data_IF_191005207749
#
_entry.id   IF_191005207749
#
_cell.length_a   1.000
_cell.length_b   1.000
_cell.length_c   1.000
_cell.angle_alpha   90.00
_cell.angle_beta   90.00
_cell.angle_gamma   90.00
#
_symmetry.space_group_name_H-M   'P 1'
#
loop_
_entity.id
_entity.type
_entity.pdbx_description
1 polymer ?
#
# COMPACT_ATOMS: atom_id res chain seq x y z
N UNK A 1 -12.12 -20.18 31.65
CA UNK A 1 -12.41 -19.54 30.37
C UNK A 1 -12.93 -17.90 29.39
N UNK A 2 -14.05 -17.77 30.16
CA UNK A 2 -14.28 -16.14 30.12
C UNK A 2 -13.75 -15.55 30.52
N UNK A 3 -12.84 -15.59 31.52
CA UNK A 3 -12.26 -14.16 32.19
C UNK A 3 -10.90 -14.06 31.35
N UNK A 4 -10.46 -14.89 30.64
CA UNK A 4 -9.05 -15.03 30.13
C UNK A 4 -9.55 -14.51 28.77
N UNK A 5 -10.69 -14.90 27.99
CA UNK A 5 -10.84 -14.83 26.92
C UNK A 5 -11.80 -13.01 27.13
N UNK A 6 -11.89 -12.67 28.00
CA UNK A 6 -12.35 -11.08 28.12
C UNK A 6 -10.73 -10.49 27.86
N UNK A 7 -9.57 -10.52 29.23
CA UNK A 7 -8.39 -9.68 28.85
C UNK A 7 -7.84 -9.90 27.56
N UNK A 8 -7.60 -11.15 26.95
CA UNK A 8 -7.32 -11.32 25.67
C UNK A 8 -7.97 -10.16 24.58
N UNK A 9 -9.47 -10.00 24.76
CA UNK A 9 -10.09 -9.13 23.87
C UNK A 9 -9.87 -8.00 24.12
N UNK A 10 -10.09 -7.46 25.53
CA UNK A 10 -9.49 -6.13 25.53
C UNK A 10 -7.77 -5.49 25.59
N UNK A 11 -6.95 -6.31 25.41
CA UNK A 11 -6.27 -6.42 24.70
C UNK A 11 -5.79 -5.84 23.40
N UNK A 12 -6.77 -7.33 22.70
CA UNK A 12 -6.79 -7.22 21.16
C UNK A 12 -6.52 -6.06 20.54
N UNK A 13 -8.18 -5.20 21.34
CA UNK A 13 -8.84 -4.21 21.36
C UNK A 13 -8.30 -3.03 20.90
N UNK A 14 -6.99 -3.01 22.10
CA UNK A 14 -6.13 -1.64 22.25
C UNK A 14 -5.36 -2.13 21.18
N UNK A 15 -4.29 -3.27 20.89
CA UNK A 15 -3.77 -3.17 20.01
C UNK A 15 -4.28 -3.23 18.34
N UNK A 16 -5.53 -3.12 18.51
CA UNK A 16 -6.30 -2.58 16.95
C UNK A 16 -6.18 -1.28 17.15
N UNK A 17 -6.43 -0.25 17.67
CA UNK A 17 -6.76 0.87 17.83
C UNK A 17 -5.80 1.24 17.91
N UNK A 18 -4.88 0.80 18.40
CA UNK A 18 -3.22 1.31 18.06
C UNK A 18 -2.68 1.19 16.99
N UNK A 19 -2.99 0.32 16.11
CA UNK A 19 -2.18 -0.09 14.61
C UNK A 19 -3.21 0.39 14.00
N UNK A 20 -4.83 0.99 14.00
CA UNK A 20 -5.15 1.92 13.10
C UNK A 20 -4.59 3.46 12.90
N UNK A 21 -4.76 3.79 14.42
CA UNK A 21 -3.56 5.12 14.34
C UNK A 21 -2.77 5.04 13.69
N UNK A 22 -1.78 4.17 14.22
CA UNK A 22 -0.37 4.39 13.10
C UNK A 22 -0.59 4.10 11.96
N UNK A 23 -1.42 3.26 11.15
CA UNK A 23 -1.68 2.79 9.83
C UNK A 23 -2.40 4.32 9.06
N UNK A 24 -3.17 4.52 10.10
CA UNK A 24 -3.73 5.92 8.98
C UNK A 24 -2.62 7.12 9.44
N UNK A 25 -1.56 7.37 10.34
CA UNK A 25 -0.75 8.51 10.17
C UNK A 25 0.41 7.91 9.19
N UNK A 26 0.61 7.05 9.07
CA UNK A 26 1.50 6.40 7.87
C UNK A 26 1.03 6.85 6.42
N UNK A 27 -0.22 6.71 6.04
CA UNK A 27 -1.15 7.09 5.16
C UNK A 27 -1.15 8.60 5.16
N UNK A 28 -1.38 9.13 6.25
CA UNK A 28 -0.85 10.52 5.63
C UNK A 28 0.82 11.17 5.21
N UNK A 29 1.33 10.57 6.47
CA UNK A 29 2.69 10.63 5.98
C UNK A 29 3.74 10.42 4.97
N UNK A 30 3.12 9.34 4.05
CA UNK A 30 3.31 9.45 3.18
C UNK A 30 2.61 10.05 1.63
N UNK A 31 3.02 11.45 1.96
CA UNK A 31 2.51 12.16 0.80
C UNK A 31 2.17 11.35 -0.78
N UNK A 32 1.05 11.07 -1.02
CA UNK A 32 1.03 10.56 -2.38
C UNK A 32 -0.25 9.54 -2.00
N UNK A 33 -0.28 8.60 -1.08
CA UNK A 33 -0.60 6.83 -0.46
C UNK A 33 -2.33 6.99 -0.54
N UNK A 34 -2.94 8.28 0.13
CA UNK A 34 -4.38 8.58 0.29
C UNK A 34 -4.80 8.57 -1.52
N UNK A 35 -4.30 9.48 -2.25
CA UNK A 35 -4.51 9.47 -3.64
C UNK A 35 -4.00 8.90 -4.45
N UNK A 36 -3.51 7.58 -3.54
CA UNK A 36 -3.41 6.24 -4.87
C UNK A 36 -4.93 5.23 -4.22
N UNK A 37 -4.68 5.65 -3.04
CA UNK A 37 -6.10 4.99 -2.39
C UNK A 37 -7.36 5.39 -2.88
N UNK A 38 -7.60 6.50 -2.84
CA UNK A 38 -8.76 7.12 -3.61
C UNK A 38 -8.99 7.08 -5.25
N UNK A 39 -7.94 7.46 -5.86
CA UNK A 39 -8.40 7.88 -7.29
C UNK A 39 -7.62 6.56 -8.22
N UNK A 40 -6.94 5.95 -7.27
CA UNK A 40 -6.38 4.33 -8.04
C UNK A 40 -4.99 4.50 -8.93
N UNK A 41 -4.43 5.71 -8.43
CA UNK A 41 -3.37 5.77 -9.23
C UNK A 41 -2.39 6.27 -8.77
N UNK A 42 -0.55 5.97 -8.89
CA UNK A 42 0.76 7.22 -8.38
C UNK A 42 1.67 8.07 -9.49
N UNK A 43 1.94 8.60 -9.20
CA UNK A 43 2.81 9.13 -10.04
C UNK A 43 3.64 9.00 -9.79
N UNK A 44 4.73 8.70 -11.62
CA UNK A 44 5.90 7.89 -11.66
C UNK A 44 7.09 8.18 -11.01
N UNK A 45 7.19 9.14 -10.17
CA UNK A 45 7.78 10.23 -9.37
C UNK A 45 8.02 9.16 -7.50
N UNK A 46 6.78 9.40 -7.33
CA UNK A 46 6.56 8.50 -6.46
C UNK A 46 6.67 6.80 -6.29
N UNK A 47 6.46 6.42 -7.62
CA UNK A 47 6.95 5.09 -7.53
C UNK A 47 8.31 4.64 -7.84
N UNK A 48 9.21 5.49 -8.51
CA UNK A 48 10.36 5.41 -8.38
C UNK A 48 10.81 5.58 -7.01
N UNK A 49 10.74 6.78 -6.27
CA UNK A 49 10.85 6.71 -4.67
C UNK A 49 10.74 5.83 -3.53
N UNK A 50 9.29 5.18 -3.59
CA UNK A 50 9.05 3.99 -2.76
C UNK A 50 8.25 3.13 -3.03
N UNK A 51 8.15 2.40 -3.99
CA UNK A 51 8.42 1.18 -5.16
C UNK A 51 9.13 1.05 -5.84
N UNK A 52 10.70 1.42 -5.96
CA UNK A 52 11.64 1.50 -6.98
C UNK A 52 11.29 -0.14 -8.10
N UNK A 53 11.43 -1.35 -7.15
CA UNK A 53 11.08 -2.61 -7.81
C UNK A 53 10.00 -2.49 -8.68
N UNK A 54 9.06 -2.56 -7.86
CA UNK A 54 7.51 -2.63 -8.96
C UNK A 54 7.72 -1.30 -9.97
N UNK A 55 8.26 -0.07 -9.81
CA UNK A 55 8.38 0.96 -11.16
C UNK A 55 9.27 0.15 -12.58
N UNK A 56 10.16 -0.51 -11.54
CA UNK A 56 10.97 -1.12 -13.10
C UNK A 56 10.30 -2.43 -13.44
N UNK A 57 9.53 -3.04 -12.72
CA UNK A 57 8.71 -4.10 -13.44
C UNK A 57 7.77 -3.88 -14.31
N UNK A 58 6.71 -2.49 -14.07
CA UNK A 58 5.67 -2.01 -14.90
C UNK A 58 6.62 -1.44 -16.47
N UNK A 59 8.02 -0.96 -15.99
CA UNK A 59 8.54 -0.23 -17.37
C UNK A 59 8.81 -1.34 -18.27
N UNK A 60 9.53 -2.78 -17.54
CA UNK A 60 9.42 -3.66 -18.72
C UNK A 60 8.13 -4.36 -19.18
N UNK A 61 6.85 -4.35 -18.27
CA UNK A 61 5.83 -4.66 -19.24
C UNK A 61 5.60 -3.80 -20.01
N UNK A 62 5.48 -2.32 -20.10
CA UNK A 62 5.01 -1.43 -21.45
C UNK A 62 6.00 -1.39 -22.25
N UNK A 63 6.79 -2.38 -22.19
CA UNK A 63 8.43 -2.08 -23.02
C UNK A 63 7.30 -3.58 -23.82
N UNK A 64 7.59 -5.03 -23.02
CA UNK A 64 6.75 -6.21 -23.98
C UNK A 64 5.96 -5.64 -24.71
N UNK A 65 4.45 -5.41 -23.98
CA UNK A 65 3.37 -4.88 -24.97
C UNK A 65 3.63 -3.91 -25.99
N UNK A 66 4.38 -2.74 -26.13
CA UNK A 66 5.09 -2.22 -27.39
C UNK A 66 5.57 -3.17 -28.48
N UNK A 67 6.32 -3.66 -27.64
CA UNK A 67 7.15 -5.14 -28.71
C UNK A 67 6.35 -6.17 -29.58
N UNK A 68 5.22 -6.57 -28.59
CA UNK A 68 4.17 -7.23 -29.36
C UNK A 68 2.78 -6.53 -30.23
N UNK A 69 2.85 -5.16 -29.62
CA UNK A 69 1.73 -4.34 -30.47
C UNK A 69 2.63 -3.85 -32.01
N UNK A 70 4.03 -4.26 -32.15
CA UNK A 70 4.54 -3.68 -33.24
C UNK A 70 4.49 -4.91 -34.07
N UNK A 71 4.70 -6.40 -33.61
CA UNK A 71 4.84 -7.34 -34.36
C UNK A 71 2.81 -8.08 -34.51
N UNK A 72 1.85 -7.05 -34.39
CA UNK A 72 0.92 -7.17 -34.97
C UNK A 72 0.38 -6.95 -35.68
#
# INVERSE_FOLDING_TARGET
MIRIALLVHSFAAILLIITVIVHAYAAFWVKGSIRSMVEGWVTRGWAKKHHPRWYREVLEEEKKEAEKQSQK
#
